data_IF_988993593381
#
_entry.id   IF_988993593381
#
_cell.length_a   1.000
_cell.length_b   1.000
_cell.length_c   1.000
_cell.angle_alpha   90.00
_cell.angle_beta   90.00
_cell.angle_gamma   90.00
#
_symmetry.space_group_name_H-M   'P 1'
#
loop_
_entity.id
_entity.type
_entity.pdbx_description
1 polymer ?
#
# COMPACT_ATOMS: atom_id res chain seq x y z
N UNK A 1 18.96 4.94 8.17
CA UNK A 1 19.00 3.92 7.03
C UNK A 1 20.08 2.92 7.51
N UNK A 2 19.81 1.78 6.77
CA UNK A 2 20.98 0.10 6.94
C UNK A 2 22.03 0.50 6.29
N UNK A 3 22.63 -0.38 6.72
CA UNK A 3 24.22 -0.66 5.91
C UNK A 3 24.16 -0.81 4.61
N UNK A 4 22.62 -1.63 3.93
CA UNK A 4 23.06 -2.07 2.38
C UNK A 4 21.89 -1.09 1.93
N UNK A 5 22.29 0.44 2.48
CA UNK A 5 21.46 1.52 1.30
C UNK A 5 22.46 2.29 1.00
N UNK A 6 23.57 3.09 0.08
CA UNK A 6 23.96 3.60 -0.23
C UNK A 6 23.10 4.96 -0.32
N UNK A 7 23.43 6.40 0.26
CA UNK A 7 23.11 7.71 0.38
C UNK A 7 23.94 8.40 -0.94
N UNK A 8 23.36 9.22 -1.58
CA UNK A 8 23.61 10.10 -2.73
C UNK A 8 23.45 11.43 -2.65
N UNK A 9 24.22 12.32 -2.64
CA UNK A 9 23.86 13.77 -1.77
C UNK A 9 24.38 13.99 -3.21
N UNK A 10 23.37 15.27 -3.56
CA UNK A 10 23.43 16.14 -4.89
C UNK A 10 23.75 17.60 -3.93
N UNK A 11 24.70 18.49 -4.74
CA UNK A 11 24.71 20.10 -4.27
C UNK A 11 23.94 20.60 -5.05
N UNK A 12 23.35 20.41 -5.99
CA UNK A 12 22.57 21.28 -7.02
C UNK A 12 22.05 19.92 -7.73
N UNK A 13 20.97 20.08 -8.66
CA UNK A 13 19.78 19.47 -9.29
C UNK A 13 19.44 18.46 -9.12
N UNK A 14 18.98 17.75 -7.70
CA UNK A 14 19.56 16.53 -6.94
C UNK A 14 17.88 15.78 -7.61
N UNK A 15 17.08 16.15 -8.26
CA UNK A 15 15.81 15.97 -9.23
C UNK A 15 16.16 15.34 -10.56
N UNK A 16 17.27 16.25 -10.90
CA UNK A 16 17.49 15.91 -12.13
C UNK A 16 18.69 14.28 -12.24
N UNK A 17 19.23 14.44 -11.14
CA UNK A 17 20.07 12.76 -10.98
C UNK A 17 19.05 12.09 -10.89
N UNK A 18 18.27 12.01 -9.49
CA UNK A 18 16.87 11.28 -9.16
C UNK A 18 16.99 10.52 -10.47
N UNK A 19 16.18 11.57 -11.25
CA UNK A 19 15.58 10.91 -12.80
C UNK A 19 16.77 10.14 -13.85
N UNK A 20 17.69 10.33 -13.89
CA UNK A 20 19.15 10.03 -14.70
C UNK A 20 18.88 8.47 -13.67
N UNK A 21 18.82 8.41 -12.67
CA UNK A 21 19.63 7.41 -11.89
C UNK A 21 18.37 6.07 -11.76
N UNK A 22 17.49 6.89 -12.56
CA UNK A 22 15.87 6.14 -13.01
C UNK A 22 15.50 5.73 -14.61
N UNK A 23 16.76 6.03 -15.10
CA UNK A 23 16.69 6.11 -16.47
C UNK A 23 17.02 4.49 -16.66
N UNK A 24 16.57 3.44 -17.53
CA UNK A 24 17.33 2.02 -17.85
C UNK A 24 18.57 2.25 -18.39
N UNK A 25 19.62 2.79 -19.36
CA UNK A 25 20.80 3.03 -19.23
C UNK A 25 21.24 3.00 -18.23
N UNK A 26 21.53 4.21 -17.42
CA UNK A 26 22.02 4.42 -16.03
C UNK A 26 21.77 3.25 -15.02
N UNK A 27 20.82 2.63 -14.96
CA UNK A 27 20.37 1.30 -14.44
C UNK A 27 20.91 0.23 -14.88
N UNK A 28 21.19 0.23 -16.25
CA UNK A 28 22.14 -0.94 -17.24
C UNK A 28 23.98 -1.19 -16.58
N UNK A 29 24.13 0.40 -16.47
CA UNK A 29 26.01 0.72 -16.34
C UNK A 29 25.77 0.46 -14.31
N UNK A 30 24.46 0.08 -13.78
CA UNK A 30 24.72 0.07 -12.50
C UNK A 30 24.87 -1.48 -11.92
N UNK A 31 24.00 -2.07 -12.66
CA UNK A 31 23.82 -3.90 -12.53
C UNK A 31 24.88 -3.95 -13.14
N UNK A 32 25.75 -3.59 -14.19
CA UNK A 32 27.18 -4.24 -14.46
C UNK A 32 28.22 -4.18 -13.87
N UNK A 33 28.50 -2.79 -12.33
CA UNK A 33 29.25 -3.21 -11.57
C UNK A 33 28.86 -3.68 -10.19
N UNK A 34 27.45 -4.62 -10.35
CA UNK A 34 27.60 -5.29 -9.54
C UNK A 34 28.48 -6.48 -9.09
N UNK A 35 29.02 -6.93 -7.96
CA UNK A 35 29.99 -7.92 -7.68
C UNK A 35 29.10 -9.09 -6.67
N UNK A 36 30.07 -10.06 -6.40
CA UNK A 36 29.76 -10.83 -5.55
C UNK A 36 28.75 -12.71 -5.97
N UNK A 37 29.20 -13.60 -5.95
CA UNK A 37 28.50 -14.76 -5.76
C UNK A 37 27.42 -15.33 -5.66
N UNK A 38 27.12 -15.20 -4.29
CA UNK A 38 26.13 -15.62 -3.87
C UNK A 38 25.20 -14.24 -3.10
N UNK A 39 25.82 -13.59 -2.61
CA UNK A 39 24.90 -11.98 -2.40
C UNK A 39 25.36 -11.11 -3.00
N UNK A 40 24.74 -10.36 -4.14
CA UNK A 40 25.05 -9.17 -5.08
C UNK A 40 25.05 -7.99 -4.07
N UNK A 41 26.34 -7.72 -4.55
CA UNK A 41 26.80 -5.87 -4.00
C UNK A 41 27.02 -4.75 -4.49
N UNK A 42 27.15 -3.60 -3.95
CA UNK A 42 27.22 -2.36 -4.81
C UNK A 42 27.90 -1.85 -3.89
N UNK A 43 29.08 -0.97 -4.15
CA UNK A 43 30.03 0.00 -2.80
C UNK A 43 30.05 1.51 -3.78
N UNK A 44 30.08 2.17 -2.64
CA UNK A 44 29.98 3.71 -2.98
C UNK A 44 30.99 4.05 -4.10
N UNK A 45 32.16 3.46 -4.33
CA UNK A 45 33.10 3.71 -5.11
C UNK A 45 32.52 3.65 -6.25
N UNK A 46 31.82 2.47 -6.80
CA UNK A 46 30.98 1.65 -7.60
C UNK A 46 30.66 3.18 -8.38
N UNK A 47 29.66 3.65 -7.87
CA UNK A 47 28.58 4.65 -8.21
C UNK A 47 29.27 5.99 -9.11
N UNK A 48 31.02 5.89 -8.81
CA UNK A 48 31.79 7.13 -9.18
C UNK A 48 31.99 6.57 -10.77
N UNK A 49 32.05 5.63 -10.64
CA UNK A 49 32.34 5.00 -12.30
C UNK A 49 30.95 5.18 -13.45
N UNK A 50 29.58 5.46 -12.51
CA UNK A 50 28.55 5.71 -13.42
C UNK A 50 28.50 6.75 -14.46
N UNK A 51 28.10 7.06 -15.38
CA UNK A 51 28.22 8.00 -16.06
C UNK A 51 26.66 8.63 -16.40
N UNK A 52 26.70 9.51 -16.41
CA UNK A 52 25.33 10.82 -16.26
C UNK A 52 25.53 11.76 -17.04
N UNK A 53 24.53 12.23 -18.08
CA UNK A 53 24.48 12.75 -19.01
C UNK A 53 24.64 14.40 -18.46
N UNK A 54 25.44 15.24 -19.05
CA UNK A 54 25.84 16.40 -18.88
C UNK A 54 25.30 17.77 -19.52
N UNK A 55 23.57 17.55 -19.41
CA UNK A 55 22.54 18.38 -20.00
C UNK A 55 22.95 19.70 -19.71
N UNK A 56 22.33 20.83 -20.95
CA UNK A 56 21.99 22.01 -20.61
C UNK A 56 21.62 22.26 -19.22
N UNK A 57 22.05 23.86 -18.20
CA UNK A 57 21.70 23.81 -16.97
C UNK A 57 19.59 24.05 -17.24
N UNK A 58 19.68 24.60 -18.26
CA UNK A 58 18.17 25.18 -19.03
C UNK A 58 16.94 23.61 -18.37
N UNK A 59 17.78 22.54 -19.54
CA UNK A 59 17.28 20.59 -19.28
C UNK A 59 16.83 20.41 -17.78
N UNK A 60 18.52 20.33 -17.13
CA UNK A 60 18.74 19.73 -15.90
C UNK A 60 18.02 20.72 -15.04
N UNK A 61 17.40 21.94 -14.90
CA UNK A 61 16.75 22.78 -14.14
C UNK A 61 15.20 21.87 -14.34
N UNK A 62 14.78 22.26 -15.55
CA UNK A 62 13.09 21.71 -16.36
C UNK A 62 13.04 19.99 -15.22
N UNK A 63 13.68 19.35 -15.22
CA UNK A 63 13.58 18.12 -15.20
C UNK A 63 13.92 18.09 -13.09
N UNK A 64 14.46 18.80 -12.78
CA UNK A 64 14.17 19.04 -11.88
C UNK A 64 13.35 19.47 -10.67
N UNK A 65 12.80 20.72 -11.34
CA UNK A 65 11.74 21.45 -10.56
C UNK A 65 10.47 20.49 -11.39
N UNK A 66 10.18 19.64 -12.30
CA UNK A 66 9.43 18.61 -12.37
C UNK A 66 8.83 17.55 -11.38
N UNK A 67 10.65 17.35 -11.00
CA UNK A 67 10.76 15.74 -9.93
C UNK A 67 10.35 16.79 -8.36
N UNK A 68 10.99 18.08 -8.18
CA UNK A 68 10.77 18.95 -7.18
C UNK A 68 8.82 18.14 -6.50
N UNK A 69 8.30 19.09 -7.94
CA UNK A 69 7.26 19.43 -7.56
C UNK A 69 6.35 17.94 -7.12
N UNK A 70 7.07 16.79 -8.21
CA UNK A 70 6.47 15.47 -8.09
C UNK A 70 6.61 14.78 -6.28
N UNK A 71 7.51 15.35 -5.93
CA UNK A 71 7.81 14.83 -3.93
C UNK A 71 7.09 15.96 -3.46
N UNK A 72 6.82 17.44 -3.75
CA UNK A 72 5.77 18.54 -2.96
C UNK A 72 4.91 17.73 -3.16
N UNK A 73 3.93 16.87 -3.87
CA UNK A 73 2.66 16.29 -4.13
C UNK A 73 2.55 14.75 -2.93
N UNK A 74 3.66 14.27 -3.09
CA UNK A 74 3.72 13.25 -2.13
C UNK A 74 3.50 13.27 -0.93
N UNK A 75 4.28 14.05 -0.77
CA UNK A 75 4.36 15.15 0.63
C UNK A 75 3.23 15.56 1.15
N UNK A 76 2.44 16.26 0.46
CA UNK A 76 0.60 17.02 0.86
C UNK A 76 -0.01 15.56 0.86
N UNK A 77 -0.20 14.85 -0.01
CA UNK A 77 -0.82 13.11 0.11
C UNK A 77 -0.21 12.70 1.52
N UNK A 78 0.46 12.63 2.04
CA UNK A 78 1.07 11.85 3.32
C UNK A 78 0.60 12.91 4.31
N UNK A 79 0.40 14.24 3.97
CA UNK A 79 -0.17 14.98 5.44
C UNK A 79 -1.43 15.17 5.29
N UNK A 80 -2.14 14.67 3.76
CA UNK A 80 -3.84 14.89 3.83
C UNK A 80 -4.11 13.71 4.06
N UNK A 81 -3.53 12.30 4.51
CA UNK A 81 -3.81 10.70 5.04
C UNK A 81 -3.54 11.08 6.50
N UNK A 82 -2.45 12.03 7.30
CA UNK A 82 -2.18 11.61 8.41
C UNK A 82 -3.36 12.68 9.02
N UNK A 83 -3.94 13.95 8.36
CA UNK A 83 -4.86 14.76 8.58
C UNK A 83 -6.33 13.83 8.93
N UNK A 84 -6.59 12.95 8.12
CA UNK A 84 -7.84 11.76 7.71
C UNK A 84 -7.66 11.21 8.93
N UNK A 85 -6.60 10.34 9.51
CA UNK A 85 -6.02 9.34 10.82
C UNK A 85 -6.67 10.43 12.00
N UNK A 86 -6.17 11.78 11.79
CA UNK A 86 -6.20 12.41 13.14
C UNK A 86 -7.97 12.44 13.49
N UNK A 87 -8.49 12.93 12.01
CA UNK A 87 -10.57 13.04 12.57
C UNK A 87 -10.61 11.90 12.94
N UNK A 88 -9.99 10.55 12.25
CA UNK A 88 -10.78 9.18 12.49
C UNK A 88 -10.52 9.05 14.12
N UNK A 89 -9.29 8.96 14.71
CA UNK A 89 -8.85 9.02 16.05
C UNK A 89 -10.01 9.97 16.90
N UNK A 90 -9.75 11.16 16.67
CA UNK A 90 -10.45 12.13 17.50
C UNK A 90 -11.83 11.61 17.16
N UNK A 91 -12.67 11.51 16.01
CA UNK A 91 -14.07 11.36 16.19
C UNK A 91 -14.38 9.93 17.08
N UNK A 92 -13.49 8.99 16.62
CA UNK A 92 -13.75 7.53 17.72
C UNK A 92 -13.17 7.34 18.86
N UNK A 93 -12.76 8.95 19.22
CA UNK A 93 -12.00 8.98 20.47
C UNK A 93 -10.91 7.45 21.05
N UNK A 94 -10.06 7.28 20.24
CA UNK A 94 -9.43 6.10 20.47
C UNK A 94 -8.49 6.66 21.09
N UNK A 95 -7.60 5.81 22.16
CA UNK A 95 -6.24 6.39 22.70
C UNK A 95 -5.33 5.64 22.00
N UNK A 96 -3.97 5.78 21.79
CA UNK A 96 -2.76 4.94 21.88
C UNK A 96 -3.19 3.35 21.98
N UNK A 97 -2.79 2.54 21.14
CA UNK A 97 -2.87 1.18 21.61
C UNK A 97 -2.02 0.87 22.79
N UNK A 98 -0.98 1.45 23.13
CA UNK A 98 -0.13 1.63 24.28
C UNK A 98 -0.87 1.76 25.58
N UNK A 99 -2.03 2.82 25.77
CA UNK A 99 -2.66 3.50 26.55
C UNK A 99 -4.41 2.17 27.10
N UNK A 100 -4.76 1.50 25.84
CA UNK A 100 -5.53 0.47 26.47
C UNK A 100 -5.91 -0.01 26.97
N UNK A 101 -6.29 0.10 28.34
CA UNK A 101 -6.07 -0.87 29.58
C UNK A 101 -6.75 -2.02 29.04
N UNK A 102 -6.23 -3.57 29.51
CA UNK A 102 -6.30 -4.77 28.93
C UNK A 102 -6.52 -5.68 30.91
N UNK A 103 -7.54 -5.36 31.47
CA UNK A 103 -7.27 -5.77 32.69
C UNK A 103 -7.14 -7.70 32.93
N UNK A 104 -6.94 -7.97 32.04
CA UNK A 104 -6.57 -10.19 31.97
C UNK A 104 -5.10 -10.13 31.71
N UNK A 105 -4.89 -9.17 31.02
CA UNK A 105 -3.04 -9.66 31.03
C UNK A 105 -1.85 -8.69 31.78
N UNK A 106 -1.51 -9.75 32.63
CA UNK A 106 -0.27 -9.19 33.83
C UNK A 106 1.19 -9.14 32.80
N UNK A 107 1.33 -8.43 32.28
CA UNK A 107 2.46 -7.45 31.57
C UNK A 107 3.80 -7.95 32.73
N UNK A 108 4.37 -8.41 33.55
CA UNK A 108 5.10 -8.90 34.63
C UNK A 108 5.65 -9.97 34.15
N UNK A 109 4.45 -10.47 33.84
CA UNK A 109 5.22 -11.86 33.06
C UNK A 109 5.23 -12.43 31.71
N UNK A 110 6.65 -13.35 31.59
CA UNK A 110 7.08 -13.62 30.58
C UNK A 110 5.92 -14.64 29.76
N UNK A 111 5.08 -15.07 29.96
CA UNK A 111 3.73 -15.64 29.56
C UNK A 111 2.52 -14.93 30.17
N UNK A 112 1.53 -15.08 29.11
CA UNK A 112 0.87 -13.90 29.25
C UNK A 112 -0.50 -14.97 28.67
N UNK A 113 -1.23 -15.02 29.50
CA UNK A 113 -2.83 -16.27 29.69
C UNK A 113 -3.93 -15.04 30.01
N UNK A 114 -4.85 -15.37 29.15
CA UNK A 114 -6.36 -14.87 29.38
C UNK A 114 -7.22 -15.97 29.23
N UNK A 115 -8.66 -16.00 29.78
CA UNK A 115 -9.45 -17.04 29.92
C UNK A 115 -10.88 -16.46 28.80
N UNK A 116 -11.16 -17.11 28.24
CA UNK A 116 -12.31 -17.43 27.15
C UNK A 116 -13.35 -18.36 27.06
N UNK A 117 -14.50 -17.58 27.41
CA UNK A 117 -15.71 -18.51 27.81
C UNK A 117 -16.04 -19.35 26.76
N UNK A 118 -16.19 -21.20 26.55
CA UNK A 118 -16.84 -21.72 25.38
C UNK A 118 -17.32 -20.81 24.72
N UNK A 119 -19.01 -20.43 25.23
CA UNK A 119 -20.02 -19.49 24.64
C UNK A 119 -19.27 -18.46 23.28
N UNK A 120 -17.82 -17.92 24.09
CA UNK A 120 -17.41 -16.40 22.96
C UNK A 120 -16.22 -17.01 21.96
N UNK A 121 -16.21 -18.69 22.23
CA UNK A 121 -15.43 -18.77 21.44
C UNK A 121 -15.34 -19.06 19.56
N UNK A 122 -16.65 -18.73 19.22
CA UNK A 122 -17.09 -18.65 17.35
C UNK A 122 -16.33 -19.36 16.86
N UNK A 123 -16.26 -20.74 17.35
CA UNK A 123 -15.20 -21.52 16.27
C UNK A 123 -14.26 -21.53 16.51
N UNK A 124 -13.47 -20.84 16.85
CA UNK A 124 -12.01 -20.39 17.12
C UNK A 124 -11.24 -20.56 18.11
N UNK A 125 -10.44 -21.58 17.79
CA UNK A 125 -9.49 -21.92 19.31
C UNK A 125 -8.13 -20.90 19.54
N UNK A 126 -7.64 -20.61 18.73
CA UNK A 126 -6.76 -19.82 18.19
C UNK A 126 -6.41 -18.41 19.22
N UNK A 127 -5.20 -18.41 20.09
CA UNK A 127 -5.06 -17.21 21.07
C UNK A 127 -5.34 -15.67 20.35
N UNK A 128 -4.30 -15.65 19.04
CA UNK A 128 -4.70 -14.60 18.52
C UNK A 128 -6.04 -14.07 18.20
N UNK A 129 -7.24 -14.36 17.69
CA UNK A 129 -7.90 -14.46 17.88
C UNK A 129 -8.98 -14.02 18.66
N UNK A 130 -8.61 -14.59 20.33
CA UNK A 130 -9.10 -13.97 21.27
C UNK A 130 -8.44 -13.13 21.86
N UNK A 131 -7.68 -12.08 21.38
CA UNK A 131 -6.67 -10.81 21.99
C UNK A 131 -7.41 -10.29 22.92
N UNK A 132 -7.68 -10.17 24.21
CA UNK A 132 -8.16 -9.40 24.70
C UNK A 132 -8.35 -7.59 24.16
N UNK A 133 -7.14 -6.95 23.51
CA UNK A 133 -6.88 -5.94 23.48
C UNK A 133 -7.71 -5.84 22.07
N UNK A 134 -8.41 -6.48 21.39
CA UNK A 134 -9.64 -6.55 20.54
C UNK A 134 -11.02 -5.94 20.82
N UNK A 135 -11.05 -7.26 21.97
CA UNK A 135 -12.42 -6.92 22.49
C UNK A 135 -12.45 -5.34 22.91
N UNK A 136 -11.22 -5.07 23.75
CA UNK A 136 -11.74 -3.60 23.96
C UNK A 136 -11.17 -2.23 22.47
N UNK A 137 -10.79 -2.78 21.51
CA UNK A 137 -10.77 -1.80 20.38
C UNK A 137 -12.76 -2.01 20.08
N UNK A 138 -12.95 -2.96 20.03
CA UNK A 138 -14.19 -3.06 19.27
C UNK A 138 -15.74 -2.69 20.23
N UNK A 139 -15.35 -2.81 21.67
CA UNK A 139 -16.02 -1.79 22.92
C UNK A 139 -15.82 -0.18 23.09
N UNK A 140 -15.00 0.09 22.53
CA UNK A 140 -14.66 1.79 22.12
C UNK A 140 -14.93 1.95 21.07
N UNK A 141 -15.23 1.06 19.77
CA UNK A 141 -16.16 1.61 18.83
C UNK A 141 -17.43 1.62 19.04
N UNK A 142 -18.24 0.87 19.55
CA UNK A 142 -19.33 0.40 19.67
C UNK A 142 -19.96 1.77 20.49
N UNK A 143 -19.03 2.14 21.48
CA UNK A 143 -19.16 3.55 22.63
C UNK A 143 -19.65 4.99 21.45
N UNK A 144 -18.40 5.06 20.47
CA UNK A 144 -18.16 5.63 19.76
C UNK A 144 -18.71 6.25 18.37
N UNK A 145 -18.91 5.21 17.67
CA UNK A 145 -19.31 5.02 16.58
C UNK A 145 -21.06 5.08 16.82
N UNK A 146 -21.79 5.36 15.55
CA UNK A 146 -23.20 5.00 15.37
C UNK A 146 -23.53 3.78 15.61
N UNK A 147 -22.76 3.18 14.75
CA UNK A 147 -22.78 1.32 14.40
C UNK A 147 -21.37 0.91 14.05
N UNK A 148 -21.43 -0.17 14.54
CA UNK A 148 -19.86 -0.98 14.81
C UNK A 148 -20.85 -2.30 13.39
N UNK A 149 -20.54 -2.13 12.38
CA UNK A 149 -20.93 -3.16 11.19
C UNK A 149 -19.67 -4.09 10.77
N UNK A 150 -19.53 -5.03 10.06
CA UNK A 150 -18.49 -5.16 9.15
C UNK A 150 -17.94 -4.65 7.33
N UNK A 151 -16.82 -5.19 7.10
CA UNK A 151 -16.47 -4.56 5.81
C UNK A 151 -17.61 -5.74 4.70
N UNK A 152 -17.85 -6.43 4.78
CA UNK A 152 -18.60 -7.10 4.13
C UNK A 152 -20.23 -6.75 4.02
N UNK A 153 -20.59 -5.53 4.83
CA UNK A 153 -21.80 -4.59 5.08
C UNK A 153 -22.07 -4.05 3.24
N UNK A 154 -22.77 -4.05 2.75
CA UNK A 154 -23.20 -4.30 1.04
C UNK A 154 -23.43 -2.07 1.07
N UNK A 155 -23.42 -1.68 2.16
CA UNK A 155 -23.26 -0.10 2.47
C UNK A 155 -21.83 0.20 2.24
N UNK A 156 -20.52 -0.71 2.73
CA UNK A 156 -19.46 -0.83 2.79
C UNK A 156 -18.48 -0.88 1.87
N UNK A 157 -18.70 -2.34 1.07
CA UNK A 157 -18.36 -3.04 0.26
C UNK A 157 -19.11 -4.24 -1.13
N UNK A 158 -19.18 -3.72 -2.18
CA UNK A 158 -19.69 -4.18 -2.82
C UNK A 158 -19.45 -6.05 -2.94
N UNK A 159 -18.12 -5.99 -2.99
CA UNK A 159 -17.58 -7.44 -2.76
C UNK A 159 -16.15 -7.65 -2.27
N UNK A 160 -15.85 -8.43 -1.65
CA UNK A 160 -14.16 -8.81 -1.33
C UNK A 160 -13.56 -9.90 -2.57
N UNK A 161 -12.90 -10.18 -3.36
CA UNK A 161 -12.65 -11.00 -4.35
C UNK A 161 -10.48 -11.14 -3.57
N UNK A 162 -10.08 -12.74 -3.31
CA UNK A 162 -9.24 -12.91 -3.49
C UNK A 162 -8.82 -14.10 -5.09
N UNK A 163 -8.09 -14.25 -5.58
CA UNK A 163 -8.31 -14.62 -6.86
C UNK A 163 -6.94 -15.73 -6.32
N UNK A 164 -7.90 -17.37 -7.02
CA UNK A 164 -7.07 -18.42 -6.38
C UNK A 164 -5.74 -18.52 -7.20
N UNK A 165 -5.46 -19.50 -6.83
CA UNK A 165 -4.26 -20.21 -7.35
C UNK A 165 -4.12 -20.41 -8.70
N UNK A 166 -2.70 -19.79 -9.81
CA UNK A 166 -3.11 -20.31 -11.19
C UNK A 166 -1.75 -20.58 -11.64
N UNK A 167 -1.10 -20.97 -12.50
CA UNK A 167 -0.32 -21.44 -13.68
C UNK A 167 -0.02 -19.55 -14.07
N UNK A 168 1.00 -19.22 -13.60
CA UNK A 168 1.26 -17.45 -14.33
C UNK A 168 1.90 -17.63 -15.63
N UNK A 169 1.72 -17.50 -16.48
CA UNK A 169 2.62 -17.05 -17.93
C UNK A 169 2.87 -15.43 -18.48
N UNK A 170 3.87 -15.26 -18.16
CA UNK A 170 4.79 -13.34 -18.28
C UNK A 170 5.10 -13.70 -20.19
N UNK A 171 4.76 -12.77 -20.13
CA UNK A 171 5.25 -11.72 -21.45
C UNK A 171 5.89 -10.69 -21.73
N UNK A 172 6.71 -10.13 -22.34
CA UNK A 172 6.67 -8.71 -22.57
C UNK A 172 5.62 -7.70 -22.63
N UNK A 173 5.99 -6.70 -22.31
CA UNK A 173 4.91 -5.30 -21.60
C UNK A 173 3.88 -4.98 -22.67
N UNK A 174 3.65 -5.20 -23.45
CA UNK A 174 2.91 -5.07 -25.01
C UNK A 174 2.33 -5.62 -25.14
N UNK A 175 2.69 -7.29 -25.39
CA UNK A 175 1.55 -8.74 -24.44
C UNK A 175 0.50 -8.90 -23.27
N UNK A 176 1.22 -7.98 -22.23
CA UNK A 176 0.61 -8.19 -20.86
C UNK A 176 -0.13 -7.57 -20.42
N UNK A 177 -0.53 -7.53 -19.29
CA UNK A 177 -1.09 -6.66 -17.98
C UNK A 177 0.22 -6.55 -17.07
N UNK A 178 0.46 -4.96 -16.60
CA UNK A 178 1.58 -5.07 -15.51
C UNK A 178 0.49 -5.68 -14.70
N UNK A 179 1.22 -6.56 -14.04
CA UNK A 179 1.01 -7.39 -12.37
C UNK A 179 2.10 -7.24 -10.84
N UNK A 180 0.99 -6.68 -10.30
CA UNK A 180 1.63 -6.41 -8.73
C UNK A 180 1.40 -7.78 -8.25
N UNK A 181 2.16 -7.96 -6.86
CA UNK A 181 2.39 -8.77 -6.04
C UNK A 181 2.07 -8.14 -4.61
N UNK A 182 2.32 -8.58 -3.59
CA UNK A 182 2.25 -7.77 -2.35
C UNK A 182 3.12 -6.97 -1.74
N UNK A 183 4.46 -6.59 -2.36
CA UNK A 183 5.75 -5.73 -1.96
C UNK A 183 5.02 -4.26 -3.25
N UNK A 184 4.95 -4.46 -4.46
CA UNK A 184 4.37 -3.91 -5.32
C UNK A 184 3.74 -2.89 -4.46
N UNK A 185 2.41 -3.09 -3.83
CA UNK A 185 1.24 -2.19 -3.60
C UNK A 185 1.93 -1.37 -2.92
N UNK A 186 2.82 -1.66 -1.86
CA UNK A 186 3.53 -0.62 -1.04
C UNK A 186 4.18 0.43 -1.78
N UNK A 187 4.59 0.27 -3.07
CA UNK A 187 5.14 1.40 -3.35
C UNK A 187 4.57 2.73 -4.27
N UNK A 188 4.94 3.78 -4.32
CA UNK A 188 4.20 4.65 -4.78
C UNK A 188 4.13 4.68 -6.23
N UNK A 189 5.18 4.05 -7.00
CA UNK A 189 4.87 3.94 -8.24
C UNK A 189 5.80 2.63 -8.87
N UNK A 190 4.94 1.74 -8.72
CA UNK A 190 5.87 -0.01 -8.43
C UNK A 190 6.05 -0.43 -10.21
N UNK A 191 7.52 -0.53 -10.10
CA UNK A 191 8.23 -0.83 -11.35
C UNK A 191 7.90 -2.27 -11.50
N UNK A 192 6.75 -2.81 -12.02
CA UNK A 192 6.69 -4.14 -12.15
C UNK A 192 7.91 -4.66 -13.48
N UNK A 193 8.19 -5.34 -13.42
CA UNK A 193 8.72 -6.42 -14.40
C UNK A 193 8.29 -7.93 -15.04
N UNK A 194 6.34 -7.61 -14.93
CA UNK A 194 5.90 -8.80 -14.71
C UNK A 194 5.13 -8.33 -15.37
N UNK A 195 4.37 -8.60 -16.92
CA UNK A 195 2.98 -8.65 -17.61
C UNK A 195 2.43 -9.93 -17.68
N UNK A 196 1.78 -10.10 -17.45
CA UNK A 196 0.73 -11.22 -17.63
C UNK A 196 0.47 -11.73 -18.73
N UNK A 197 -0.01 -12.66 -19.49
CA UNK A 197 0.02 -13.08 -20.67
C UNK A 197 -1.71 -11.97 -21.01
N UNK A 198 -1.63 -11.25 -21.96
CA UNK A 198 -3.58 -11.13 -22.22
C UNK A 198 -3.70 -12.19 -23.03
N UNK A 199 -3.51 -12.49 -23.90
CA UNK A 199 -3.78 -14.06 -24.48
C UNK A 199 -4.33 -15.42 -23.56
N UNK A 200 -3.49 -15.52 -22.98
CA UNK A 200 -3.81 -17.07 -21.60
C UNK A 200 -4.77 -16.29 -20.94
N UNK A 201 -4.79 -15.20 -20.25
CA UNK A 201 -5.14 -14.40 -18.48
C UNK A 201 -6.32 -13.82 -18.74
N UNK A 202 -6.92 -13.25 -19.99
CA UNK A 202 -8.04 -12.36 -20.48
C UNK A 202 -9.27 -12.58 -19.38
N UNK A 203 -10.01 -13.94 -19.53
CA UNK A 203 -11.15 -13.76 -17.96
C UNK A 203 -10.52 -13.70 -16.97
N UNK A 204 -9.46 -14.47 -16.64
CA UNK A 204 -9.15 -14.36 -14.96
C UNK A 204 -8.76 -13.35 -14.98
N UNK A 205 -8.24 -12.19 -15.79
CA UNK A 205 -7.81 -10.91 -15.47
C UNK A 205 -8.69 -10.26 -15.07
N UNK A 206 -10.15 -9.99 -15.96
CA UNK A 206 -11.48 -9.42 -15.77
C UNK A 206 -12.40 -9.81 -14.63
N UNK A 207 -12.34 -10.89 -14.35
CA UNK A 207 -12.91 -11.58 -13.28
C UNK A 207 -12.44 -11.12 -11.76
N UNK A 208 -11.20 -11.94 -11.55
CA UNK A 208 -10.35 -11.72 -10.66
C UNK A 208 -8.93 -10.83 -10.51
N UNK A 209 -8.60 -10.31 -11.28
CA UNK A 209 -6.99 -9.55 -10.86
C UNK A 209 -7.05 -8.37 -11.31
N UNK A 210 -7.98 -7.82 -12.09
CA UNK A 210 -8.35 -6.50 -12.75
C UNK A 210 -8.31 -5.76 -11.57
N UNK A 211 -7.70 -4.51 -11.43
CA UNK A 211 -8.09 -3.72 -10.30
C UNK A 211 -8.60 -2.04 -11.01
N UNK A 212 -9.14 -1.41 -10.51
CA UNK A 212 -9.87 0.12 -10.63
C UNK A 212 -9.77 1.06 -9.34
N UNK A 213 -9.08 1.99 -10.19
CA UNK A 213 -9.19 3.09 -9.11
C UNK A 213 -10.02 3.43 -7.70
N UNK A 214 -9.51 3.42 -6.90
CA UNK A 214 -10.33 3.45 -5.55
C UNK A 214 -10.52 2.46 -4.97
N UNK A 215 -10.34 1.16 -5.50
CA UNK A 215 -9.95 -0.13 -4.69
C UNK A 215 -9.62 -0.07 -3.46
N UNK A 216 -10.00 -0.54 -2.50
CA UNK A 216 -8.83 -0.92 -1.89
C UNK A 216 -7.94 -2.14 -1.41
N UNK A 217 -7.07 -1.97 -1.90
CA UNK A 217 -6.12 -3.67 -1.89
C UNK A 217 -5.50 -4.18 -0.65
N UNK A 218 -5.45 -5.18 0.11
CA UNK A 218 -5.08 -5.92 1.51
C UNK A 218 -3.93 -6.75 0.96
N UNK A 219 -2.99 -7.29 1.37
CA UNK A 219 -2.28 -8.17 1.53
C UNK A 219 -2.45 -9.26 2.25
N UNK A 220 -2.53 -10.84 1.46
CA UNK A 220 -3.07 -11.86 2.38
C UNK A 220 -2.38 -12.42 3.14
N UNK A 221 -1.18 -12.55 3.14
CA UNK A 221 0.22 -13.08 3.90
C UNK A 221 1.82 -12.26 3.55
N UNK A 222 2.42 -13.05 4.36
CA UNK A 222 3.70 -12.24 4.83
C UNK A 222 3.43 -10.91 5.63
N UNK A 223 3.28 -9.29 5.32
CA UNK A 223 3.40 -8.44 5.78
C UNK A 223 1.73 -7.62 5.63
N UNK A 224 0.74 -8.86 6.19
CA UNK A 224 -0.78 -8.79 6.29
C UNK A 224 -1.11 -7.88 6.79
N UNK A 225 -2.47 -7.76 6.15
CA UNK A 225 -3.02 -6.25 6.77
C UNK A 225 -2.16 -4.93 6.43
N UNK A 226 -1.57 -4.97 4.87
CA UNK A 226 -0.76 -3.96 4.47
C UNK A 226 -2.04 -3.45 3.62
N UNK A 227 -2.41 -1.89 3.53
CA UNK A 227 -3.33 -1.10 2.95
C UNK A 227 -2.93 -0.81 1.79
N UNK A 228 -3.84 -0.52 0.73
CA UNK A 228 -3.51 0.16 -0.70
C UNK A 228 -4.45 0.69 -1.08
N UNK A 229 -5.08 2.06 -1.18
CA UNK A 229 -5.59 2.72 -2.64
C UNK A 229 -5.59 3.08 -3.67
N UNK A 230 -5.98 1.92 -4.63
CA UNK A 230 -5.19 2.03 -6.09
C UNK A 230 -5.73 3.53 -6.64
N UNK A 231 -4.49 3.97 -7.10
CA UNK A 231 -4.51 5.32 -7.43
C UNK A 231 -4.98 5.27 -9.35
N UNK A 232 -5.06 6.18 -9.74
CA UNK A 232 -5.40 6.10 -11.04
C UNK A 232 -4.66 5.34 -12.12
N UNK A 233 -3.42 5.68 -12.03
CA UNK A 233 -2.72 5.03 -12.84
C UNK A 233 -2.16 3.66 -12.64
N UNK A 234 -3.12 2.91 -12.13
CA UNK A 234 -2.76 1.24 -11.95
C UNK A 234 -4.42 1.34 -12.88
N UNK A 235 -5.28 1.69 -12.95
CA UNK A 235 -6.13 1.17 -13.99
C UNK A 235 -5.72 0.12 -15.03
N UNK A 236 -6.07 -0.76 -14.65
CA UNK A 236 -6.34 -1.92 -15.47
C UNK A 236 -4.59 -2.56 -15.22
N UNK A 237 -4.05 -2.52 -14.18
CA UNK A 237 -3.25 -3.33 -13.58
C UNK A 237 -3.84 -4.82 -13.25
N UNK A 238 -3.35 -5.89 -13.02
CA UNK A 238 -3.87 -7.36 -12.44
C UNK A 238 -2.92 -7.27 -11.06
N UNK A 239 -3.78 -7.44 -9.97
CA UNK A 239 -3.18 -7.62 -8.59
C UNK A 239 -2.92 -9.94 -8.77
N UNK A 240 -1.94 -9.75 -7.32
CA UNK A 240 -1.81 -11.40 -7.53
C UNK A 240 -2.55 -11.82 -6.32
N UNK A 241 -2.75 -12.98 -6.73
CA UNK A 241 -3.38 -13.98 -5.80
C UNK A 241 -3.17 -13.73 -4.09
N UNK A 242 -2.31 -13.13 -3.97
CA UNK A 242 -1.50 -12.65 -2.64
C UNK A 242 -1.89 -11.29 -2.48
N UNK A 243 -3.37 -10.64 -2.67
CA UNK A 243 -3.45 -9.49 -2.55
C UNK A 243 -5.09 -9.32 -2.60
N UNK A 244 -5.80 -9.23 -1.72
CA UNK A 244 -7.67 -9.04 -1.51
C UNK A 244 -7.71 -7.49 -2.30
N UNK A 245 -8.53 -7.84 -2.83
CA UNK A 245 -9.57 -6.86 -3.63
C UNK A 245 -10.70 -6.22 -2.84
N UNK A 246 -10.96 -5.36 -2.72
CA UNK A 246 -12.36 -4.99 -1.36
C UNK A 246 -12.28 -3.59 -2.42
N UNK A 247 -14.17 -4.11 -2.91
CA UNK A 247 -14.42 -3.33 -4.03
C UNK A 247 -15.30 -2.62 -2.82
N UNK A 248 -15.57 -0.98 -2.62
CA UNK A 248 -16.04 -0.05 -2.18
C UNK A 248 -17.36 -0.37 -2.97
N UNK A 249 -18.56 0.21 -1.85
CA UNK A 249 -19.72 0.24 -2.08
C UNK A 249 -20.34 1.86 -3.28
N UNK A 250 -19.16 2.73 -2.82
CA UNK A 250 -19.12 3.79 -3.86
C UNK A 250 -17.70 4.33 -3.70
N UNK A 251 -17.82 5.46 -4.50
CA UNK A 251 -16.79 6.34 -3.91
C UNK A 251 -16.35 7.11 -2.88
N UNK A 252 -18.16 7.33 -2.29
CA UNK A 252 -18.54 8.31 -0.95
C UNK A 252 -17.63 7.52 0.28
N UNK A 253 -17.32 6.03 0.15
CA UNK A 253 -16.46 5.46 1.25
C UNK A 253 -15.33 4.45 1.08
N UNK A 254 -14.84 5.11 -0.43
CA UNK A 254 -13.36 4.07 -0.45
C UNK A 254 -12.44 4.61 0.40
N UNK A 255 -12.29 6.36 0.57
CA UNK A 255 -11.39 6.59 1.38
C UNK A 255 -11.41 6.43 2.81
N UNK A 256 -12.57 6.49 2.87
CA UNK A 256 -12.60 6.09 4.91
C UNK A 256 -12.46 4.73 5.34
N UNK A 257 -13.00 3.70 4.35
CA UNK A 257 -12.10 2.54 4.23
C UNK A 257 -11.07 2.32 4.46
N UNK A 258 -10.19 2.84 3.64
CA UNK A 258 -8.65 2.86 3.49
C UNK A 258 -8.08 3.51 4.63
N UNK A 259 -8.46 4.54 4.89
CA UNK A 259 -7.92 5.50 6.05
C UNK A 259 -8.45 4.25 7.65
N UNK A 260 -9.55 4.06 7.56
CA UNK A 260 -9.50 2.85 8.83
C UNK A 260 -8.89 1.70 8.96
N UNK A 261 -9.24 0.80 7.91
CA UNK A 261 -8.31 -0.49 7.56
C UNK A 261 -6.61 -0.49 7.94
N UNK A 262 -6.08 0.98 7.12
CA UNK A 262 -4.93 1.02 7.71
C UNK A 262 -4.01 2.03 8.60
N UNK A 263 -5.03 2.06 9.80
CA UNK A 263 -4.96 2.68 10.75
C UNK A 263 -4.85 1.69 11.75
N UNK A 264 -3.81 2.40 12.87
CA UNK A 264 -3.50 1.03 13.98
C UNK A 264 -4.17 0.34 14.30
N UNK A 265 -5.91 0.37 15.18
CA UNK A 265 -6.95 0.04 15.21
C UNK A 265 -7.11 -1.26 14.31
N UNK A 266 -7.47 -0.57 13.08
CA UNK A 266 -7.97 -1.74 11.71
C UNK A 266 -7.27 -2.67 11.56
N UNK A 267 -5.97 -2.18 11.26
CA UNK A 267 -4.65 -3.32 11.72
C UNK A 267 -4.47 -4.06 12.58
N UNK A 268 -5.11 -4.01 13.77
CA UNK A 268 -5.27 -5.14 14.58
C UNK A 268 -6.56 -5.75 14.56
N UNK A 269 -7.66 -5.24 14.37
CA UNK A 269 -8.84 -6.06 13.90
C UNK A 269 -8.66 -6.59 12.57
N UNK A 270 -7.79 -6.50 11.49
CA UNK A 270 -7.48 -7.32 10.27
C UNK A 270 -6.22 -8.68 10.77
N UNK A 271 -5.65 -8.65 11.74
CA UNK A 271 -5.07 -8.85 12.08
C UNK A 271 -5.73 -10.24 13.07
N UNK A 272 -6.71 -9.97 13.61
CA UNK A 272 -7.63 -10.73 14.30
C UNK A 272 -8.43 -12.14 13.32
N UNK A 273 -8.41 -11.58 12.24
CA UNK A 273 -8.76 -12.45 11.17
C UNK A 273 -8.19 -13.45 10.59
N UNK A 274 -6.78 -13.36 10.85
CA UNK A 274 -5.83 -14.28 10.45
C UNK A 274 -6.05 -15.80 10.63
N UNK A 275 -5.27 -16.74 10.37
CA UNK A 275 -5.44 -18.42 10.21
C UNK A 275 -4.25 -18.28 9.84
N UNK A 276 -3.87 -20.32 10.00
CA UNK A 276 -2.85 -20.76 9.38
C UNK A 276 -1.69 -20.67 10.60
N UNK A 277 -0.68 -21.65 10.90
CA UNK A 277 0.02 -22.63 11.94
C UNK A 277 1.67 -22.33 10.99
N UNK A 278 1.71 -22.11 9.75
CA UNK A 278 3.58 -22.23 9.70
C UNK A 278 3.12 -20.22 8.91
N UNK A 279 2.08 -20.22 8.07
CA UNK A 279 1.94 -18.58 7.39
C UNK A 279 0.63 -18.18 7.83
N UNK A 280 0.86 -17.17 8.56
CA UNK A 280 -0.60 -16.58 8.66
C UNK A 280 -1.21 -16.14 7.43
N UNK A 281 -2.32 -15.94 7.21
CA UNK A 281 -2.97 -15.97 6.00
C UNK A 281 -4.48 -15.27 6.39
N UNK A 282 -4.89 -14.36 5.70
CA UNK A 282 -6.44 -14.00 5.63
C UNK A 282 -7.13 -13.95 4.18
N UNK A 283 -8.33 -14.62 4.00
CA UNK A 283 -9.04 -14.94 2.99
C UNK A 283 -10.49 -13.54 2.81
N UNK A 284 -10.90 -13.67 2.08
CA UNK A 284 -12.04 -13.05 1.38
C UNK A 284 -13.20 -12.50 2.31
N UNK A 285 -13.10 -14.04 3.24
CA UNK A 285 -14.60 -14.20 3.88
C UNK A 285 -13.73 -13.87 5.36
N UNK A 286 -12.78 -13.88 5.48
CA UNK A 286 -11.92 -13.02 7.09
C UNK A 286 -12.23 -11.74 6.92
N UNK A 287 -11.79 -11.09 6.05
CA UNK A 287 -11.99 -9.46 5.40
C UNK A 287 -13.22 -9.28 5.52
N UNK A 288 -14.37 -9.98 4.63
CA UNK A 288 -15.51 -9.47 5.47
C UNK A 288 -16.17 -9.58 6.32
N UNK A 289 -15.63 -10.15 7.40
CA UNK A 289 -16.23 -10.15 8.80
C UNK A 289 -15.01 -8.66 9.61
N UNK A 290 -14.29 -8.37 9.36
CA UNK A 290 -13.37 -7.24 10.12
C UNK A 290 -14.80 -6.19 10.38
N UNK A 291 -14.51 -5.94 11.78
CA UNK A 291 -15.76 -4.94 12.36
C UNK A 291 -14.99 -3.46 11.68
N UNK A 292 -16.18 -3.04 11.39
CA UNK A 292 -16.02 -1.76 10.53
C UNK A 292 -17.18 -0.63 11.29
N UNK A 293 -16.44 1.13 11.55
CA UNK A 293 -17.32 1.79 12.17
C UNK A 293 -18.25 2.68 11.33
N UNK A 294 -19.55 3.03 11.49
CA UNK A 294 -19.71 4.01 10.96
C UNK A 294 -19.94 5.49 11.78
N UNK A 295 -19.39 6.05 11.74
CA UNK A 295 -19.40 7.86 12.47
C UNK A 295 -20.97 8.04 12.59
N UNK A 296 -21.08 9.03 14.12
CA UNK A 296 -22.04 9.34 14.12
C UNK A 296 -22.49 10.62 13.61
N UNK A 297 -20.86 11.26 13.26
CA UNK A 297 -20.82 12.33 12.38
C UNK A 297 -20.88 11.99 11.34
N UNK A 298 -21.68 12.07 9.92
CA UNK A 298 -21.88 11.64 9.01
C UNK A 298 -20.83 12.93 7.45
N UNK A 299 -20.54 14.54 8.00
CA UNK A 299 -19.57 14.95 7.83
C UNK A 299 -18.63 15.00 7.74
N UNK A 300 -17.89 14.22 8.98
CA UNK A 300 -16.59 14.01 9.04
C UNK A 300 -16.44 12.97 8.68
N UNK A 301 -16.87 11.68 8.71
CA UNK A 301 -16.69 10.33 7.94
C UNK A 301 -16.76 11.00 6.31
N UNK A 302 -17.30 11.48 5.69
CA UNK A 302 -17.20 12.78 4.40
C UNK A 302 -15.82 13.19 4.44
N UNK A 303 -15.62 13.79 5.15
CA UNK A 303 -14.25 14.86 4.76
C UNK A 303 -13.09 14.03 5.56
N UNK A 304 -12.99 12.49 6.00
CA UNK A 304 -12.05 11.72 5.85
C UNK A 304 -11.97 11.08 4.30
N UNK A 305 -13.33 10.48 4.06
CA UNK A 305 -13.03 10.17 2.84
C UNK A 305 -12.40 11.07 1.76
N UNK A 306 -13.22 11.88 1.89
CA UNK A 306 -12.42 12.95 0.61
C UNK A 306 -10.85 13.62 0.81
N UNK A 307 -10.85 13.15 2.14
CA UNK A 307 -8.87 13.92 1.82
C UNK A 307 -7.81 12.80 1.24
N UNK A 308 -8.76 10.98 1.59
CA UNK A 308 -8.04 10.10 1.02
C UNK A 308 -8.42 10.11 0.07
N UNK A 309 -9.35 10.58 -0.82
CA UNK A 309 -9.13 10.67 -1.95
C UNK A 309 -8.08 11.67 -3.09
N UNK A 310 -8.42 12.94 -2.29
CA UNK A 310 -7.53 13.61 -3.01
C UNK A 310 -6.25 13.50 -2.44
N UNK A 311 -5.52 13.04 -1.62
CA UNK A 311 -4.23 12.28 -1.25
C UNK A 311 -3.84 11.25 -2.54
N UNK A 312 -4.70 10.56 -2.90
CA UNK A 312 -4.63 9.37 -3.85
C UNK A 312 -4.84 10.32 -5.45
N UNK A 313 -5.43 11.29 -5.45
CA UNK A 313 -5.46 12.23 -7.16
C UNK A 313 -3.89 12.89 -6.49
N UNK A 314 -3.66 13.16 -5.50
CA UNK A 314 -1.85 14.17 -5.35
C UNK A 314 -0.88 12.72 -5.98
N UNK A 315 -0.90 11.82 -5.43
CA UNK A 315 -0.61 10.90 -6.01
C UNK A 315 0.03 10.02 -7.23
N UNK A 316 -1.78 10.76 -7.99
CA UNK A 316 -1.21 10.73 -9.51
C UNK A 316 -1.17 11.49 -10.30
N UNK A 317 -0.91 12.93 -9.86
CA UNK A 317 -0.30 13.77 -10.02
C UNK A 317 0.90 13.95 -10.26
N UNK A 318 1.98 13.48 -9.23
CA UNK A 318 3.05 13.15 -8.68
C UNK A 318 3.59 12.20 -9.86
N UNK A 319 2.99 11.44 -10.05
CA UNK A 319 3.36 10.29 -10.91
C UNK A 319 3.24 11.07 -12.31
N UNK A 320 2.32 11.52 -13.14
CA UNK A 320 2.15 12.29 -14.07
C UNK A 320 3.81 13.50 -14.50
N UNK A 321 3.91 13.88 -13.02
CA UNK A 321 5.14 15.10 -13.52
C UNK A 321 6.64 14.12 -13.41
N UNK A 322 6.84 12.65 -12.65
CA UNK A 322 7.72 11.87 -12.33
C UNK A 322 7.82 11.12 -14.07
N UNK A 323 6.76 10.88 -14.61
CA UNK A 323 6.43 10.40 -15.94
C UNK A 323 6.84 11.21 -17.35
N UNK A 324 6.93 12.46 -16.84
CA UNK A 324 7.08 14.05 -17.95
C UNK A 324 8.66 14.11 -17.51
N UNK A 325 9.34 13.81 -16.34
CA UNK A 325 10.77 14.18 -16.21
C UNK A 325 11.09 13.08 -17.10
N UNK A 326 11.06 11.71 -17.06
CA UNK A 326 11.67 10.45 -17.72
C UNK A 326 11.45 10.96 -18.95
N UNK A 327 10.39 11.17 -19.65
CA UNK A 327 10.61 11.68 -20.93
C UNK A 327 11.36 12.56 -21.71
N UNK A 328 11.36 13.60 -20.71
CA UNK A 328 11.83 15.11 -21.16
C UNK A 328 13.55 14.79 -21.55
N UNK A 329 13.58 13.70 -20.17
CA UNK A 329 15.39 12.97 -19.70
C UNK A 329 15.79 12.21 -21.41
N UNK A 330 14.40 11.43 -22.07
CA UNK A 330 15.14 10.51 -22.75
C UNK A 330 15.10 11.33 -24.23
N UNK A 331 14.07 12.18 -24.45
CA UNK A 331 13.61 12.96 -25.55
C UNK A 331 14.77 13.86 -25.60
N UNK A 332 15.33 15.08 -25.10
CA UNK A 332 15.70 15.86 -24.89
C UNK A 332 17.36 15.96 -24.74
N UNK A 333 17.65 14.65 -23.69
CA UNK A 333 19.11 14.33 -22.88
C UNK A 333 19.72 13.05 -23.75
N UNK A 334 18.73 12.11 -23.68
CA UNK A 334 19.55 10.41 -23.76
C UNK A 334 19.34 10.01 -25.34
N UNK A 335 18.57 10.05 -26.11
CA UNK A 335 18.17 10.20 -27.67
C UNK A 335 17.65 11.75 -28.32
N UNK A 336 18.52 12.46 -27.81
CA UNK A 336 18.61 13.93 -28.69
C UNK A 336 19.14 13.20 -29.96
N UNK A 337 19.11 13.82 -31.04
CA UNK A 337 19.69 14.19 -32.16
C UNK A 337 20.72 15.10 -32.56
#
# INVERSE_FOLDING_TARGET
FSQHIIRLECKEYSGYIYCCMKNQNIQTQLQSLIYGAVIQEIEPEHLSRVYIPNAPDSIKAKINDLIMLSYDLRDESNALIDQAQALLVKELNLPPISEIKVDTLDKSKSVQTFNVKLSEMAGRADASYHMPIVDAIVDILKKNAAEVTTVGDERISKSVVLAGVFKRTYVEEEYGYPFLGGKEITQLNPKTEKFLSKAIHKSRYEKELKVTENTVLVTDRGTIGTVALVPKHWNNYAVSQNVLKLIPANNDIAGYIYVFLSSECGGILLRRQTYGSVVDMIDNHSLEMVEFPILKNQDIQKQINDLALQANEKRYQAYLLEQEALKVLDEEVIYAE
#
